data_IF_326295441184
#
_entry.id   IF_326295441184
#
_cell.length_a   1.000
_cell.length_b   1.000
_cell.length_c   1.000
_cell.angle_alpha   90.00
_cell.angle_beta   90.00
_cell.angle_gamma   90.00
#
_symmetry.space_group_name_H-M   'P 1'
#
loop_
_entity.id
_entity.type
_entity.pdbx_description
1 polymer ?
#
# COMPACT_ATOMS: atom_id res chain seq x y z
N UNK A 1 -3.19 -8.73 -3.23
CA UNK A 1 -4.49 -8.22 -3.71
C UNK A 1 -5.62 -8.46 -2.53
N UNK A 2 -6.66 -7.89 -2.37
CA UNK A 2 -7.53 -7.82 -1.24
C UNK A 2 -8.34 -9.28 -1.34
N UNK A 3 -8.85 -10.37 -0.87
CA UNK A 3 -9.37 -11.24 -0.78
C UNK A 3 -10.88 -11.33 -0.22
N UNK A 4 -10.65 -10.99 1.09
CA UNK A 4 -12.12 -10.87 1.41
C UNK A 4 -11.78 -9.68 2.69
N UNK A 5 -13.08 -9.76 3.62
CA UNK A 5 -13.24 -8.76 4.49
C UNK A 5 -14.15 -8.70 5.65
N UNK A 6 -14.51 -8.31 7.01
CA UNK A 6 -15.76 -8.13 7.82
C UNK A 6 -15.55 -6.86 7.85
N UNK A 7 -17.23 -6.84 8.54
CA UNK A 7 -17.80 -5.36 8.65
C UNK A 7 -18.45 -5.45 9.43
N UNK A 8 -18.12 -4.82 10.65
CA UNK A 8 -18.66 -4.84 11.97
C UNK A 8 -19.70 -3.07 12.36
N UNK A 9 -20.90 -3.29 12.49
CA UNK A 9 -21.50 -2.09 12.25
C UNK A 9 -21.97 -1.88 14.02
N UNK A 10 -22.01 -0.55 14.33
CA UNK A 10 -22.87 0.08 15.53
C UNK A 10 -23.72 0.93 15.23
N UNK A 11 -24.83 0.75 14.89
CA UNK A 11 -26.02 1.51 14.10
C UNK A 11 -26.91 2.04 15.45
N UNK A 12 -27.50 3.30 15.02
CA UNK A 12 -28.44 3.91 16.03
C UNK A 12 -29.83 3.29 15.43
N UNK A 13 -30.38 3.26 17.18
CA UNK A 13 -31.69 2.54 16.90
C UNK A 13 -32.68 3.69 15.96
N UNK A 14 -33.72 2.93 15.44
CA UNK A 14 -34.38 3.29 14.17
C UNK A 14 -33.40 3.49 12.70
N UNK A 15 -32.18 3.35 12.66
CA UNK A 15 -31.20 3.79 11.28
C UNK A 15 -32.23 3.43 10.54
N UNK A 16 -32.53 4.23 9.14
CA UNK A 16 -33.07 4.07 8.60
C UNK A 16 -32.54 3.34 6.74
N UNK A 17 -31.34 3.33 7.06
CA UNK A 17 -30.58 3.01 5.80
C UNK A 17 -29.82 1.95 6.33
N UNK A 18 -30.03 1.24 7.35
CA UNK A 18 -29.04 -0.16 7.60
C UNK A 18 -29.08 -1.13 6.30
N UNK A 19 -30.54 -1.15 5.33
CA UNK A 19 -30.33 -2.10 4.24
C UNK A 19 -29.32 -1.62 3.26
N UNK A 20 -29.40 -0.49 2.97
CA UNK A 20 -28.77 0.44 1.46
C UNK A 20 -27.28 0.33 2.52
N UNK A 21 -26.60 0.61 3.61
CA UNK A 21 -25.57 0.18 4.00
C UNK A 21 -25.03 -0.90 3.33
N UNK A 22 -25.71 -2.03 3.87
CA UNK A 22 -24.78 -3.28 3.93
C UNK A 22 -25.01 -3.59 2.29
N UNK A 23 -26.35 -3.40 1.28
CA UNK A 23 -25.72 -3.36 -0.16
C UNK A 23 -24.76 -2.71 -0.45
N UNK A 24 -24.43 -1.30 0.16
CA UNK A 24 -23.37 -0.64 -0.34
C UNK A 24 -22.08 -1.63 -0.02
N UNK A 25 -21.66 -2.04 0.68
CA UNK A 25 -20.63 -3.25 1.51
C UNK A 25 -20.61 -4.27 0.67
N UNK A 26 -21.49 -4.33 0.70
CA UNK A 26 -22.01 -5.84 -0.39
C UNK A 26 -21.19 -5.84 -2.17
N UNK A 27 -21.98 -4.89 -2.53
CA UNK A 27 -21.64 -4.19 -4.02
C UNK A 27 -20.21 -4.21 -4.06
N UNK A 28 -19.42 -3.02 -3.34
CA UNK A 28 -18.00 -2.27 -3.34
C UNK A 28 -17.11 -3.48 -3.09
N UNK A 29 -17.38 -4.12 -1.65
CA UNK A 29 -16.35 -5.48 -1.39
C UNK A 29 -16.71 -6.67 -2.84
N UNK A 30 -17.69 -6.84 -3.51
CA UNK A 30 -17.62 -7.74 -5.01
C UNK A 30 -16.62 -6.89 -6.17
N UNK A 31 -16.97 -5.39 -6.36
CA UNK A 31 -16.45 -4.72 -7.64
C UNK A 31 -14.90 -4.95 -7.34
N UNK A 32 -14.06 -4.58 -6.09
CA UNK A 32 -12.71 -4.88 -5.75
C UNK A 32 -12.64 -6.19 -5.66
N UNK A 33 -13.06 -6.82 -6.26
CA UNK A 33 -12.32 -8.22 -5.99
C UNK A 33 -12.72 -8.94 -4.27
N UNK A 34 -13.10 -8.14 -3.38
CA UNK A 34 -12.74 -8.55 -1.91
C UNK A 34 -14.36 -8.43 -1.04
N UNK A 35 -15.16 -9.56 -1.27
CA UNK A 35 -16.30 -9.88 -1.20
C UNK A 35 -16.11 -9.59 0.85
N UNK A 36 -17.42 -8.98 1.60
CA UNK A 36 -17.62 -8.92 2.71
C UNK A 36 -18.35 -10.39 2.94
N UNK A 37 -17.44 -11.25 3.61
CA UNK A 37 -17.73 -12.68 4.00
C UNK A 37 -18.38 -12.86 5.46
N UNK A 38 -18.56 -11.53 6.30
CA UNK A 38 -18.92 -11.58 7.94
C UNK A 38 -18.82 -10.48 8.41
N UNK A 39 -19.29 -10.57 9.93
CA UNK A 39 -19.56 -8.91 10.44
C UNK A 39 -20.63 -9.39 11.27
N UNK A 40 -20.50 -8.36 12.26
CA UNK A 40 -21.91 -8.01 13.46
C UNK A 40 -22.27 -7.25 13.16
N UNK A 41 -23.76 -6.59 13.59
CA UNK A 41 -24.67 -5.66 13.72
C UNK A 41 -24.83 -5.34 15.11
N UNK A 42 -24.54 -4.26 15.76
CA UNK A 42 -25.14 -4.04 16.58
C UNK A 42 -25.95 -3.10 16.94
N UNK A 43 -27.38 -2.40 17.74
CA UNK A 43 -28.26 -1.05 17.50
C UNK A 43 -27.75 -0.52 19.13
N UNK A 44 -27.57 0.87 19.30
CA UNK A 44 -27.77 1.74 20.32
C UNK A 44 -27.80 2.84 20.62
N UNK A 45 -28.07 3.48 21.62
CA UNK A 45 -28.15 5.17 21.84
C UNK A 45 -26.60 6.04 20.65
N UNK A 46 -25.92 5.37 20.61
CA UNK A 46 -24.41 6.00 20.03
C UNK A 46 -24.70 6.28 18.46
N UNK A 47 -23.62 7.10 18.09
CA UNK A 47 -23.48 7.39 16.66
C UNK A 47 -23.15 6.11 15.57
N UNK A 48 -23.72 6.34 14.55
CA UNK A 48 -23.24 5.27 13.47
C UNK A 48 -21.65 5.14 13.60
N UNK A 49 -21.22 4.02 14.17
CA UNK A 49 -20.02 3.30 13.54
C UNK A 49 -19.46 2.19 13.05
N UNK A 50 -18.44 1.86 12.11
CA UNK A 50 -18.48 1.03 11.07
C UNK A 50 -16.78 1.02 10.84
N UNK A 51 -16.62 -0.59 11.28
CA UNK A 51 -15.30 -1.09 11.29
C UNK A 51 -15.42 -2.12 10.41
N UNK A 52 -14.38 -1.92 9.21
CA UNK A 52 -14.31 -2.70 8.26
C UNK A 52 -12.13 -3.41 8.27
N UNK A 53 -12.59 -4.82 8.09
CA UNK A 53 -11.08 -5.54 8.33
C UNK A 53 -11.29 -6.17 6.96
N UNK A 54 -9.57 -5.78 6.55
CA UNK A 54 -9.65 -6.18 5.00
C UNK A 54 -8.30 -7.72 5.03
N UNK A 55 -8.50 -8.44 4.63
CA UNK A 55 -7.47 -9.67 4.54
C UNK A 55 -7.33 -9.90 3.22
N UNK A 56 -5.70 -9.37 2.82
CA UNK A 56 -5.52 -9.77 1.62
C UNK A 56 -4.37 -10.93 1.67
N UNK A 57 -4.38 -11.73 0.34
CA UNK A 57 -3.58 -12.15 0.00
C UNK A 57 -2.20 -11.61 -1.11
N UNK A 58 -0.41 -12.16 -0.71
CA UNK A 58 0.30 -11.55 -1.88
C UNK A 58 1.07 -12.69 -2.47
N UNK A 59 0.62 -13.23 -3.77
CA UNK A 59 0.97 -14.51 -4.20
C UNK A 59 1.80 -13.46 -5.32
N UNK A 60 2.73 -14.59 -5.57
CA UNK A 60 3.65 -14.30 -6.97
C UNK A 60 3.01 -14.73 -8.47
N UNK A 61 3.43 -13.57 -9.10
CA UNK A 61 3.25 -14.08 -10.97
C UNK A 61 4.08 -14.73 -11.01
N UNK A 62 3.84 -16.36 -11.52
CA UNK A 62 4.58 -17.28 -11.79
C UNK A 62 6.10 -16.94 -12.03
N UNK A 63 6.35 -18.07 -10.70
CA UNK A 63 7.95 -18.60 -10.71
C UNK A 63 7.92 -19.51 -11.67
N UNK A 64 8.99 -19.61 -12.71
CA UNK A 64 9.16 -20.05 -13.93
C UNK A 64 9.35 -21.88 -13.29
N UNK A 65 8.62 -22.63 -13.99
CA UNK A 65 8.82 -24.06 -13.42
C UNK A 65 9.97 -24.38 -13.71
N UNK A 66 11.00 -24.25 -12.46
CA UNK A 66 12.34 -25.25 -12.51
C UNK A 66 11.77 -26.87 -12.89
N UNK A 67 12.32 -27.05 -14.69
CA UNK A 67 12.54 -28.49 -14.86
C UNK A 67 13.05 -29.02 -13.91
N UNK A 68 12.51 -29.49 -12.47
CA UNK A 68 13.80 -30.75 -11.94
C UNK A 68 13.52 -31.72 -13.03
N UNK A 69 14.25 -32.34 -13.74
CA UNK A 69 14.53 -33.89 -14.95
C UNK A 69 14.03 -34.65 -13.61
N UNK A 70 13.28 -35.50 -13.88
CA UNK A 70 13.01 -36.95 -13.04
C UNK A 70 14.35 -37.77 -13.08
N UNK A 71 14.83 -38.03 -11.86
CA UNK A 71 15.99 -39.16 -11.99
C UNK A 71 16.21 -40.31 -12.53
N UNK A 72 17.24 -39.99 -13.30
CA UNK A 72 17.31 -41.24 -14.25
C UNK A 72 16.82 -42.54 -13.71
N UNK A 73 16.06 -43.37 -14.10
CA UNK A 73 15.79 -44.71 -13.88
C UNK A 73 17.26 -45.70 -13.56
N UNK A 74 17.14 -45.86 -12.35
CA UNK A 74 18.62 -46.90 -12.63
C UNK A 74 17.94 -48.18 -12.33
N UNK A 75 18.19 -49.01 -13.41
CA UNK A 75 17.91 -50.41 -13.96
C UNK A 75 18.31 -51.48 -12.81
N UNK A 76 18.09 -52.38 -12.39
CA UNK A 76 18.09 -53.44 -12.13
C UNK A 76 17.56 -54.16 -11.13
N UNK A 77 17.49 -55.55 -11.51
CA UNK A 77 16.61 -56.36 -11.13
C UNK A 77 16.71 -57.24 -9.78
N UNK A 78 16.24 -58.22 -9.48
CA UNK A 78 16.14 -58.53 -8.38
C UNK A 78 15.17 -59.45 -7.74
N UNK A 79 14.74 -60.74 -7.59
CA UNK A 79 13.28 -61.16 -7.33
C UNK A 79 13.71 -61.37 -6.01
N UNK A 80 11.79 -61.57 -5.24
CA UNK A 80 11.62 -62.48 -4.30
C UNK A 80 11.44 -61.30 -2.58
N UNK A 81 10.12 -61.96 -2.35
CA UNK A 81 9.97 -61.31 -0.60
C UNK A 81 9.07 -60.93 -0.26
N UNK A 82 7.67 -61.53 0.02
CA UNK A 82 6.76 -60.25 0.30
C UNK A 82 6.99 -59.10 1.66
N UNK A 83 6.61 -58.00 1.30
CA UNK A 83 6.60 -56.97 2.90
C UNK A 83 5.52 -56.11 2.43
N UNK A 84 4.95 -54.97 3.23
CA UNK A 84 3.67 -54.12 3.22
C UNK A 84 3.72 -53.09 2.35
N UNK A 85 3.04 -52.54 1.39
CA UNK A 85 2.61 -51.50 0.82
C UNK A 85 3.04 -50.21 1.65
N UNK A 86 4.27 -49.77 1.32
CA UNK A 86 4.45 -48.36 1.37
C UNK A 86 4.07 -47.22 0.54
N UNK A 87 3.01 -46.98 0.63
CA UNK A 87 2.48 -45.53 0.32
C UNK A 87 3.81 -44.75 0.20
N UNK A 88 4.76 -44.16 -0.83
CA UNK A 88 5.01 -43.17 -0.74
C UNK A 88 4.24 -41.61 -1.45
N UNK A 89 3.91 -41.28 -0.20
CA UNK A 89 3.43 -40.16 -0.39
C UNK A 89 4.19 -38.26 -0.68
N UNK A 90 4.74 -39.12 -2.08
CA UNK A 90 5.30 -37.95 -2.71
C UNK A 90 4.98 -35.87 -2.07
N UNK A 91 5.33 -35.88 -1.19
CA UNK A 91 5.02 -34.23 -0.79
C UNK A 91 6.01 -33.33 -1.79
N UNK A 92 5.64 -33.55 -2.76
CA UNK A 92 5.98 -32.10 -3.33
C UNK A 92 5.65 -30.99 -2.54
N UNK A 93 6.74 -30.32 -2.26
CA UNK A 93 6.82 -29.18 -1.52
C UNK A 93 6.97 -27.82 -2.38
N UNK A 94 6.36 -27.40 -2.80
CA UNK A 94 5.75 -26.30 -3.54
C UNK A 94 6.43 -25.29 -2.64
N UNK A 95 7.89 -24.72 -2.47
CA UNK A 95 8.33 -23.95 -1.65
C UNK A 95 8.03 -22.47 -2.50
N UNK A 96 6.53 -21.92 -2.44
CA UNK A 96 6.04 -21.08 -3.35
C UNK A 96 7.06 -19.69 -2.20
N UNK A 97 7.84 -19.14 -2.80
CA UNK A 97 8.31 -17.79 -2.50
C UNK A 97 7.35 -16.89 -2.08
N UNK A 98 6.67 -16.50 -1.26
CA UNK A 98 6.01 -15.56 -0.73
C UNK A 98 6.42 -14.35 -0.94
N UNK A 99 6.57 -13.18 -1.63
CA UNK A 99 7.44 -11.72 -1.39
C UNK A 99 6.42 -11.23 0.20
N UNK A 100 7.16 -10.75 0.59
CA UNK A 100 6.52 -9.61 1.84
C UNK A 100 6.42 -8.74 0.90
N UNK A 101 5.22 -8.08 2.20
CA UNK A 101 4.85 -6.92 1.50
C UNK A 101 5.60 -5.36 1.84
N UNK A 102 5.04 -4.84 0.83
CA UNK A 102 6.11 -3.85 0.79
C UNK A 102 5.50 -2.68 2.14
N UNK A 103 6.51 -2.52 3.01
CA UNK A 103 6.29 -1.90 4.26
C UNK A 103 6.58 -0.32 4.01
N UNK A 104 6.14 0.22 4.63
CA UNK A 104 6.28 1.82 4.87
C UNK A 104 8.06 2.01 5.79
N UNK A 105 8.31 1.18 6.04
CA UNK A 105 9.69 0.74 6.67
C UNK A 105 10.95 0.47 5.87
N UNK A 106 10.65 0.68 5.00
CA UNK A 106 11.82 0.37 3.85
C UNK A 106 12.52 0.98 3.38
N UNK A 107 12.29 1.79 3.32
CA UNK A 107 13.12 3.42 2.41
C UNK A 107 14.55 3.57 2.65
N UNK A 108 14.91 3.94 1.92
CA UNK A 108 16.42 4.14 1.55
C UNK A 108 17.62 5.25 0.91
N UNK A 109 18.36 6.02 1.85
CA UNK A 109 18.93 7.24 1.32
C UNK A 109 19.16 7.28 -0.32
N UNK A 110 18.96 8.35 -0.54
CA UNK A 110 19.07 7.93 -2.32
C UNK A 110 17.82 7.62 -3.03
N UNK A 111 16.53 6.95 -2.73
CA UNK A 111 15.23 6.82 -3.25
C UNK A 111 14.64 8.38 -3.20
N UNK A 112 13.80 8.30 -4.74
CA UNK A 112 12.90 8.97 -5.11
C UNK A 112 11.62 8.90 -4.30
N UNK A 113 10.97 9.97 -3.88
CA UNK A 113 9.63 10.35 -3.65
C UNK A 113 8.40 10.23 -4.89
N UNK A 114 7.83 8.97 -5.29
CA UNK A 114 6.77 9.42 -6.05
C UNK A 114 4.97 9.38 -5.28
N UNK A 115 4.25 10.45 -6.42
CA UNK A 115 3.06 9.74 -5.87
C UNK A 115 2.37 9.17 -7.16
N UNK A 116 1.12 8.63 -6.79
CA UNK A 116 0.20 8.04 -7.92
C UNK A 116 -1.40 8.65 -8.22
N UNK A 117 -1.65 10.10 -7.59
CA UNK A 117 -2.16 10.86 -8.15
C UNK A 117 -2.03 12.29 -7.34
N UNK A 118 -2.83 13.13 -7.73
CA UNK A 118 -2.31 14.76 -6.96
C UNK A 118 -2.97 14.77 -5.60
N UNK A 119 -2.49 15.48 -5.07
CA UNK A 119 -2.96 15.72 -3.40
C UNK A 119 -3.59 17.31 -3.20
N UNK A 120 -4.72 16.99 -2.19
CA UNK A 120 -5.42 18.11 -1.69
C UNK A 120 -6.09 18.02 -2.85
N UNK A 121 -7.78 18.98 -2.21
CA UNK A 121 -8.93 19.24 -2.36
C UNK A 121 -10.15 17.62 -2.17
N UNK A 122 -9.55 16.95 -1.45
CA UNK A 122 -10.18 15.69 -1.59
C UNK A 122 -11.56 15.68 -1.02
N UNK A 123 -12.20 16.54 0.14
CA UNK A 123 -12.91 17.08 0.66
C UNK A 123 -13.65 17.91 -0.57
N UNK A 124 -13.37 19.60 -1.15
CA UNK A 124 -14.13 20.16 -1.72
C UNK A 124 -14.26 19.45 -3.27
N UNK A 125 -13.82 18.52 -3.69
CA UNK A 125 -13.79 17.79 -4.90
C UNK A 125 -15.11 16.66 -4.62
N UNK A 126 -15.05 16.52 -3.54
CA UNK A 126 -15.66 14.79 -3.02
C UNK A 126 -15.34 13.79 -3.22
N UNK A 127 -14.17 13.99 -3.80
CA UNK A 127 -13.08 12.86 -4.13
C UNK A 127 -12.87 11.50 -2.86
N UNK A 128 -12.66 12.19 -2.08
CA UNK A 128 -13.23 11.33 -0.42
C UNK A 128 -13.80 10.15 -0.34
N UNK A 129 -15.25 10.40 -1.52
CA UNK A 129 -16.28 9.68 -1.64
C UNK A 129 -16.04 8.55 -2.61
N UNK A 130 -15.17 9.08 -3.36
CA UNK A 130 -15.36 8.53 -4.65
C UNK A 130 -13.88 7.92 -5.22
N UNK A 131 -13.27 7.78 -4.61
CA UNK A 131 -11.69 7.33 -4.87
C UNK A 131 -11.78 5.92 -5.03
N UNK A 132 -10.85 5.48 -6.23
CA UNK A 132 -10.49 4.41 -6.49
C UNK A 132 -9.13 3.78 -5.77
N UNK A 133 -9.21 2.96 -4.73
CA UNK A 133 -8.06 2.08 -4.06
C UNK A 133 -7.01 2.12 -5.03
N UNK A 134 -5.55 2.51 -5.28
CA UNK A 134 -4.95 2.32 -5.50
C UNK A 134 -4.15 0.67 -5.73
N UNK A 135 -4.90 -0.14 -5.93
CA UNK A 135 -5.01 -1.63 -5.83
C UNK A 135 -3.66 -2.32 -7.37
N UNK A 136 -3.51 -1.79 -8.11
CA UNK A 136 -3.00 -1.76 -9.35
C UNK A 136 -1.70 -1.63 -8.84
N UNK A 137 -1.20 -0.24 -8.64
CA UNK A 137 0.02 0.56 -8.28
C UNK A 137 0.80 -0.03 -7.33
N UNK A 138 -0.11 -0.73 -6.39
CA UNK A 138 0.79 -1.42 -4.95
C UNK A 138 0.94 -2.84 -5.41
N UNK A 139 0.22 -3.35 -6.15
CA UNK A 139 0.41 -4.46 -6.83
C UNK A 139 1.69 -4.53 -7.73
N UNK A 140 1.53 -3.66 -8.50
CA UNK A 140 3.07 -3.29 -9.43
C UNK A 140 4.28 -3.25 -8.66
N UNK A 141 4.08 -2.16 -7.52
CA UNK A 141 5.16 -1.53 -6.35
C UNK A 141 5.31 -3.16 -5.69
N UNK A 142 4.93 -4.03 -5.17
CA UNK A 142 5.31 -5.15 -4.96
C UNK A 142 6.00 -6.49 -6.07
N UNK A 143 5.74 -6.44 -7.12
CA UNK A 143 6.39 -6.81 -8.09
C UNK A 143 7.82 -6.43 -8.78
N UNK A 144 7.57 -4.77 -8.00
CA UNK A 144 9.15 -4.48 -8.30
C UNK A 144 10.21 -4.38 -7.53
N UNK A 145 11.66 -4.43 -7.78
CA UNK A 145 12.65 -4.25 -6.64
C UNK A 145 13.12 -3.23 -6.09
N UNK A 146 12.70 -2.34 -7.07
CA UNK A 146 12.65 -0.97 -7.18
C UNK A 146 12.03 -0.50 -6.27
N UNK A 147 10.75 -0.25 -5.76
CA UNK A 147 10.08 0.03 -4.74
C UNK A 147 10.38 -0.25 -3.09
N UNK A 148 10.87 0.64 -2.71
CA UNK A 148 11.53 0.36 -1.19
C UNK A 148 10.43 0.58 -0.21
N UNK A 149 10.02 1.46 -0.42
CA UNK A 149 8.63 1.42 0.61
C UNK A 149 7.30 2.35 0.44
N UNK A 150 6.24 1.99 0.61
CA UNK A 150 5.24 2.72 0.71
C UNK A 150 3.91 2.92 1.54
N UNK A 151 2.95 4.34 1.59
CA UNK A 151 2.16 4.51 2.35
C UNK A 151 1.20 4.84 1.65
N UNK A 152 -0.25 4.77 2.10
CA UNK A 152 -0.99 4.98 1.64
C UNK A 152 -1.58 6.58 2.16
N UNK A 153 -2.13 8.07 1.79
CA UNK A 153 -2.68 8.95 2.13
C UNK A 153 -3.68 9.49 2.45
N UNK A 154 -3.80 9.12 3.97
CA UNK A 154 -5.34 9.55 4.44
C UNK A 154 -4.99 10.73 5.18
N UNK A 155 -4.03 10.78 5.88
CA UNK A 155 -3.96 12.08 7.58
C UNK A 155 -3.44 13.16 6.60
N UNK A 156 -3.25 13.03 5.43
CA UNK A 156 -2.58 14.34 4.49
C UNK A 156 -1.00 14.07 4.05
N UNK A 157 -0.56 14.35 3.10
CA UNK A 157 0.79 14.02 2.54
C UNK A 157 1.91 14.59 3.68
N UNK A 158 2.28 15.46 4.11
CA UNK A 158 3.48 15.71 5.25
C UNK A 158 2.90 14.85 6.38
N UNK A 159 2.07 14.20 7.09
CA UNK A 159 1.31 13.22 8.47
C UNK A 159 2.00 12.28 7.87
N UNK A 160 1.60 11.22 6.60
CA UNK A 160 1.86 10.11 6.05
C UNK A 160 3.84 9.96 5.60
N UNK A 161 3.97 11.29 5.27
CA UNK A 161 5.54 10.86 4.86
C UNK A 161 6.13 11.10 6.13
N UNK A 162 6.21 11.92 6.93
CA UNK A 162 6.98 12.03 8.47
C UNK A 162 6.81 10.53 8.87
N UNK A 163 5.18 9.94 9.03
CA UNK A 163 5.31 8.31 9.82
C UNK A 163 5.92 7.93 8.60
N UNK A 164 6.17 7.56 7.22
CA UNK A 164 7.01 6.85 6.48
C UNK A 164 8.57 6.80 6.41
N UNK A 165 8.85 8.24 6.87
CA UNK A 165 10.00 8.65 7.00
C UNK A 165 10.64 8.02 8.53
N UNK A 166 10.01 8.06 9.29
CA UNK A 166 10.05 7.56 10.88
C UNK A 166 10.23 6.37 11.13
N UNK A 167 9.54 5.31 10.16
CA UNK A 167 9.41 4.02 10.15
C UNK A 167 10.52 3.42 9.51
N UNK A 168 11.04 4.51 8.22
CA UNK A 168 12.34 3.70 7.95
C UNK A 168 13.51 3.85 8.36
N UNK A 169 13.23 4.86 9.82
CA UNK A 169 15.07 5.35 10.10
C UNK A 169 15.45 6.60 9.57
N UNK A 170 15.05 7.56 8.43
CA UNK A 170 15.62 8.09 7.64
C UNK A 170 14.64 9.53 7.28
N UNK A 171 15.64 10.31 6.56
CA UNK A 171 14.70 12.04 6.23
C UNK A 171 14.17 12.34 4.97
N UNK A 172 12.53 12.23 4.87
CA UNK A 172 12.27 12.55 3.66
C UNK A 172 12.00 14.01 2.82
N UNK A 173 12.58 14.39 2.44
CA UNK A 173 12.82 15.77 1.67
C UNK A 173 12.04 16.54 0.17
N UNK A 174 11.29 16.72 0.90
CA UNK A 174 9.78 16.90 0.02
C UNK A 174 9.86 18.60 -0.56
N UNK A 175 9.67 19.13 -2.05
CA UNK A 175 9.76 19.88 -2.25
C UNK A 175 8.60 20.14 -2.66
N UNK A 176 8.11 21.44 -2.03
CA UNK A 176 6.22 22.02 -2.32
C UNK A 176 6.17 22.55 -3.74
N UNK A 177 7.12 22.72 -4.46
CA UNK A 177 6.90 23.82 -5.66
C UNK A 177 7.05 22.56 -6.83
N UNK A 178 7.17 21.18 -6.49
CA UNK A 178 7.59 19.49 -7.17
C UNK A 178 5.85 18.80 -7.19
N UNK A 179 5.32 19.61 -6.12
CA UNK A 179 4.34 18.65 -5.61
C UNK A 179 2.84 19.03 -7.03
N UNK A 180 2.45 17.21 -7.18
CA UNK A 180 1.38 17.82 -8.22
C UNK A 180 -0.18 17.83 -7.30
N UNK A 181 -0.29 19.30 -7.23
CA UNK A 181 -1.48 20.11 -6.26
C UNK A 181 -2.67 20.15 -7.44
N UNK A 182 -3.39 19.13 -6.62
CA UNK A 182 -4.81 19.92 -7.13
C UNK A 182 -5.78 20.85 -7.40
N UNK A 183 -6.22 20.87 -8.57
CA UNK A 183 -6.76 22.65 -9.33
C UNK A 183 -7.85 22.85 -7.72
N UNK A 184 -8.16 22.17 -6.87
CA UNK A 184 -9.19 22.14 -6.23
C UNK A 184 -8.62 22.67 -4.54
N UNK A 185 -7.37 22.58 -4.55
CA UNK A 185 -6.95 23.35 -3.49
C UNK A 185 -6.09 24.20 -3.40
N UNK A 186 -6.05 25.55 -2.71
CA UNK A 186 -5.50 26.76 -3.00
C UNK A 186 -4.21 27.00 -2.81
N UNK A 187 -3.41 25.92 -2.49
CA UNK A 187 -2.25 25.69 -2.13
C UNK A 187 -1.28 24.79 -1.82
N UNK A 188 0.42 24.54 -2.27
CA UNK A 188 0.50 23.67 -1.39
C UNK A 188 0.10 23.37 0.15
N UNK A 189 0.19 24.15 0.73
CA UNK A 189 0.34 23.76 2.50
C UNK A 189 -1.17 23.26 2.89
N UNK A 190 -2.49 23.53 2.34
CA UNK A 190 -3.46 23.16 1.92
C UNK A 190 -3.39 21.50 1.84
N UNK A 191 -2.58 21.47 0.52
CA UNK A 191 -2.72 20.30 -0.17
C UNK A 191 -1.92 19.31 0.66
N UNK A 192 -0.62 19.73 1.33
CA UNK A 192 -0.03 18.56 2.45
C UNK A 192 -0.82 18.35 3.86
N UNK A 193 -1.86 18.80 4.38
CA UNK A 193 -2.48 18.89 5.44
C UNK A 193 -3.32 18.54 5.14
N UNK A 194 -4.70 18.11 4.14
CA UNK A 194 -5.81 17.87 4.28
C UNK A 194 -6.43 16.62 4.29
N UNK A 195 -5.51 15.35 3.63
CA UNK A 195 -5.60 14.16 3.81
C UNK A 195 -6.84 13.70 3.06
N UNK A 196 -7.57 12.39 3.30
CA UNK A 196 -8.53 11.90 2.58
C UNK A 196 -7.98 11.40 1.03
N UNK A 197 -6.91 12.03 0.49
CA UNK A 197 -6.41 11.83 -1.34
C UNK A 197 -6.70 10.28 -1.35
N UNK A 198 -5.99 9.53 -0.66
CA UNK A 198 -5.94 8.07 -1.10
C UNK A 198 -5.13 7.70 -1.99
N UNK A 199 -4.22 8.33 -2.22
CA UNK A 199 -2.84 8.20 -3.37
C UNK A 199 -1.69 7.51 -2.15
N UNK A 200 -0.76 6.81 -2.87
CA UNK A 200 0.31 6.28 -2.67
C UNK A 200 1.46 7.17 -2.76
N UNK A 201 1.90 7.45 -1.25
CA UNK A 201 3.42 8.01 -1.43
C UNK A 201 4.64 6.62 -1.58
N UNK A 202 5.48 6.66 -2.60
CA UNK A 202 6.58 5.51 -2.76
C UNK A 202 7.67 6.06 -2.53
N UNK A 203 8.62 5.10 -2.32
CA UNK A 203 10.27 5.86 -2.23
C UNK A 203 10.94 4.26 -3.04
N UNK A 204 11.29 4.98 -4.22
CA UNK A 204 11.57 4.28 -5.68
C UNK A 204 12.80 4.60 -5.89
N UNK A 205 13.88 3.57 -5.87
CA UNK A 205 15.18 3.53 -6.45
C UNK A 205 14.90 4.64 -7.76
N UNK A 206 16.02 5.10 -7.68
CA UNK A 206 16.49 6.13 -8.52
C UNK A 206 16.51 5.37 -10.73
N UNK A 207 15.65 6.23 -11.49
CA UNK A 207 16.78 5.78 -12.75
C UNK A 207 17.61 6.37 -12.97
N UNK A 208 18.69 5.60 -12.83
CA UNK A 208 20.14 5.68 -13.30
C UNK A 208 19.75 5.12 -15.20
N UNK A 209 20.56 5.63 -16.11
CA UNK A 209 20.57 5.34 -17.26
C UNK A 209 21.05 4.37 -18.06
N UNK A 210 22.02 3.85 -16.80
CA UNK A 210 22.78 2.12 -17.12
C UNK A 210 22.06 1.20 -16.60
N UNK A 211 21.07 1.33 -16.20
CA UNK A 211 20.26 0.19 -15.58
C UNK A 211 19.01 -0.50 -16.82
N UNK A 212 19.77 -1.79 -16.78
CA UNK A 212 19.22 -2.57 -17.87
C UNK A 212 17.64 -2.99 -17.50
N UNK A 213 16.76 -2.44 -16.39
CA UNK A 213 15.79 -3.03 -15.68
C UNK A 213 14.74 -1.94 -16.58
N UNK A 214 13.06 -2.70 -16.91
CA UNK A 214 12.00 -1.92 -17.53
C UNK A 214 11.96 -0.68 -16.75
N UNK A 215 11.17 0.35 -17.33
CA UNK A 215 11.23 1.43 -16.39
C UNK A 215 9.56 0.67 -15.25
N UNK A 216 8.97 1.19 -14.60
CA UNK A 216 7.92 1.30 -13.48
C UNK A 216 7.18 1.76 -13.78
N UNK A 217 6.46 0.83 -15.00
CA UNK A 217 5.28 1.42 -15.48
C UNK A 217 4.06 1.03 -15.06
N UNK A 218 3.53 2.44 -14.33
CA UNK A 218 2.60 1.98 -13.68
C UNK A 218 0.80 2.64 -14.88
N UNK A 219 0.14 2.53 -14.46
CA UNK A 219 -0.85 2.66 -15.06
C UNK A 219 -2.55 3.73 -14.09
N UNK A 220 -2.42 4.94 -13.27
CA UNK A 220 -2.23 5.89 -13.87
C UNK A 220 -0.25 5.95 -13.90
N UNK A 221 0.78 7.10 -14.79
CA UNK A 221 2.10 7.15 -14.77
C UNK A 221 1.78 7.78 -13.31
N UNK A 222 2.75 7.34 -12.50
CA UNK A 222 3.30 8.32 -11.53
C UNK A 222 3.52 9.70 -11.46
N UNK A 223 3.40 10.46 -10.47
CA UNK A 223 3.91 12.00 -10.19
C UNK A 223 5.09 11.81 -9.64
N UNK A 224 5.93 12.77 -10.18
CA UNK A 224 7.48 13.10 -9.20
C UNK A 224 8.50 13.04 -10.44
N UNK A 225 9.80 13.19 -9.84
CA UNK A 225 9.89 12.97 -8.34
C UNK A 225 9.67 14.28 -7.38
N UNK A 226 8.80 14.57 -6.04
CA UNK A 226 8.64 15.49 -5.57
C UNK A 226 9.36 15.32 -4.79
N UNK A 227 10.68 15.14 -4.13
CA UNK A 227 11.64 14.59 -3.32
C UNK A 227 12.12 13.51 -3.42
N UNK A 228 13.43 13.55 -2.69
CA UNK A 228 14.43 12.66 -2.06
C UNK A 228 14.21 12.15 -1.04
N UNK A 229 15.19 10.67 -0.13
CA UNK A 229 14.73 10.46 0.72
C UNK A 229 16.69 10.71 1.40
N UNK A 230 17.03 11.26 2.14
CA UNK A 230 18.46 11.09 2.89
C UNK A 230 18.63 10.18 3.72
N UNK A 231 19.90 10.07 4.43
CA UNK A 231 20.44 9.42 5.73
C UNK A 231 20.11 10.50 6.76
N UNK A 232 19.72 10.44 8.20
CA UNK A 232 19.65 11.42 9.36
C UNK A 232 20.86 11.69 9.43
N UNK A 233 21.42 12.97 9.68
CA UNK A 233 22.24 13.38 10.11
C UNK A 233 22.49 12.50 11.61
N UNK A 234 23.81 13.06 12.37
CA UNK A 234 23.98 12.76 14.01
C UNK A 234 22.79 13.45 14.72
N UNK A 235 22.35 13.13 15.64
CA UNK A 235 20.93 13.64 16.12
C UNK A 235 19.88 14.19 15.98
N UNK A 236 19.73 13.77 14.66
CA UNK A 236 18.80 14.42 13.98
C UNK A 236 17.36 13.01 14.19
N UNK A 237 16.08 13.78 14.35
CA UNK A 237 14.68 12.83 14.56
C UNK A 237 14.63 12.44 12.66
N UNK A 238 14.23 11.30 12.59
CA UNK A 238 13.40 10.52 11.27
C UNK A 238 12.58 11.05 10.91
N UNK A 239 11.87 11.22 10.05
CA UNK A 239 10.81 11.70 9.44
C UNK A 239 10.92 12.86 8.01
N UNK A 240 9.87 13.48 7.89
CA UNK A 240 10.19 14.28 6.77
C UNK A 240 9.51 15.79 6.58
N UNK A 241 10.36 16.38 6.14
CA UNK A 241 10.91 17.57 5.80
C UNK A 241 10.03 18.42 4.85
N UNK A 242 9.31 19.73 4.32
CA UNK A 242 8.57 20.30 3.44
C UNK A 242 9.46 21.57 3.18
N UNK A 243 10.07 21.74 2.17
CA UNK A 243 11.08 22.89 1.30
C UNK A 243 9.57 23.62 0.55
N UNK A 244 9.79 24.64 1.14
CA UNK A 244 8.58 25.34 0.30
C UNK A 244 8.88 26.17 -0.88
N UNK A 245 8.37 26.81 -1.56
CA UNK A 245 8.70 27.65 -2.81
C UNK A 245 10.12 29.17 -2.49
N UNK A 246 9.66 29.23 -1.43
CA UNK A 246 10.57 30.10 -0.58
C UNK A 246 12.19 29.80 -0.12
N UNK A 247 12.34 28.19 -0.08
CA UNK A 247 13.46 27.76 0.60
C UNK A 247 13.24 27.62 1.66
N UNK A 248 12.30 27.23 2.38
CA UNK A 248 11.87 27.41 4.02
C UNK A 248 11.88 26.03 4.41
N UNK A 249 12.09 25.98 5.21
CA UNK A 249 11.90 23.89 5.88
C UNK A 249 10.55 24.51 6.66
N UNK A 250 9.91 23.13 6.36
CA UNK A 250 8.65 22.94 7.71
C UNK A 250 8.95 21.45 7.86
N UNK A 251 8.65 21.03 9.21
CA UNK A 251 8.32 19.46 9.69
C UNK A 251 6.84 19.19 9.53
N UNK A 252 7.22 18.04 8.31
CA UNK A 252 6.14 17.54 7.64
C UNK A 252 5.24 17.02 8.68
N UNK A 253 5.93 16.55 9.48
CA UNK A 253 4.50 15.89 11.14
C UNK A 253 3.85 17.07 11.58
N UNK A 254 4.03 18.32 11.86
CA UNK A 254 3.41 19.28 11.57
C UNK A 254 2.08 19.50 11.01
N UNK A 255 2.01 18.94 10.02
CA UNK A 255 1.43 19.29 8.50
C UNK A 255 0.72 17.90 7.90
N UNK A 256 -0.36 17.73 8.94
CA UNK A 256 -1.62 16.93 8.39
C UNK A 256 -2.51 16.78 9.74
N UNK A 257 -3.68 16.41 9.15
CA UNK A 257 -5.20 16.17 10.03
C UNK A 257 -4.87 15.40 11.78
N UNK A 258 -5.25 15.49 12.95
CA UNK A 258 -5.64 15.33 14.23
C UNK A 258 -6.57 14.41 14.58
N UNK A 259 -6.81 13.56 14.96
CA UNK A 259 -8.18 12.82 15.76
C UNK A 259 -8.45 13.68 17.07
N UNK A 260 -7.23 14.35 17.32
CA UNK A 260 -6.81 14.76 18.70
C UNK A 260 -7.19 15.87 19.28
N UNK A 261 -7.53 16.94 18.22
CA UNK A 261 -7.67 18.56 18.45
C UNK A 261 -7.72 19.60 20.19
#
# INVERSE_FOLDING_TARGET
>A
EPAWGLATGLLPDGYAHGKELVEALHKWGQHWGCPIVGGDIAFGLGPLSITTTVVGRMTKPDAPARNIEPPAQAGGGGEGGGGPLACARGSMAYETAVRSPILRSGAKPGDELWLTGQVGGSLESGWHLRFAPRLDAGGAAARSDRVHAMIDLSDGLGRDAARLGAASGVRLIIEAAKLPISHHSPGWLEAVREGEDYELLMAIHPQYPEVSEPPLRLAPPLLGPIGVVRACEVGEKPGATIIDPYGREHDAETLGWDHGG
#
